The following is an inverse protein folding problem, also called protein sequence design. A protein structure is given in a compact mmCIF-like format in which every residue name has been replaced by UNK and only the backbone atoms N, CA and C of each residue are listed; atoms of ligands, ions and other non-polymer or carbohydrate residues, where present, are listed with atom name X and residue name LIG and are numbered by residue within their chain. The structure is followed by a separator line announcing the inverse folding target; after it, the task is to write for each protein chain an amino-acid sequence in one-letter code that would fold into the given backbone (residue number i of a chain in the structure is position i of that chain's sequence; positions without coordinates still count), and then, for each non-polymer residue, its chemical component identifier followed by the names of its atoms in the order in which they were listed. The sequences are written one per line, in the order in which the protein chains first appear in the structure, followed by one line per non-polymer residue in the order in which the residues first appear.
data_IF_885294871519
#
_entry.id   IF_885294871519
#
_cell.length_a   1.000
_cell.length_b   1.000
_cell.length_c   1.000
_cell.angle_alpha   90.00
_cell.angle_beta   90.00
_cell.angle_gamma   90.00
#
_symmetry.space_group_name_H-M   'P 1'
#
loop_
_entity.id
_entity.type
_entity.pdbx_description
1 polymer ?
#
# COMPACT_ATOMS: atom_id res chain seq x y z
N UNK A 1 -3.04 -27.70 26.66
CA UNK A 1 -2.93 -26.60 27.53
C UNK A 1 -1.24 -25.71 27.47
N UNK A 2 -0.15 -27.08 27.10
CA UNK A 2 0.87 -26.18 27.08
C UNK A 2 1.56 -25.89 25.43
N UNK A 3 0.55 -26.58 24.79
CA UNK A 3 0.63 -26.45 23.38
C UNK A 3 -0.16 -24.73 22.67
N UNK A 4 -1.07 -24.46 23.70
CA UNK A 4 -1.18 -23.12 23.42
C UNK A 4 -0.53 -22.08 23.45
N UNK A 5 -0.01 -22.24 24.39
CA UNK A 5 0.86 -21.22 24.86
C UNK A 5 2.15 -20.76 23.82
N UNK A 6 2.48 -22.54 23.86
CA UNK A 6 3.95 -22.35 22.66
C UNK A 6 3.12 -22.21 21.48
N UNK A 7 2.28 -22.20 20.97
CA UNK A 7 1.66 -21.80 19.86
C UNK A 7 1.11 -20.23 19.12
N UNK A 8 1.08 -19.59 20.44
CA UNK A 8 0.71 -18.50 20.72
C UNK A 8 1.92 -17.59 20.51
N UNK A 9 3.21 -18.22 21.17
CA UNK A 9 4.61 -17.64 20.97
C UNK A 9 5.27 -17.45 19.59
N UNK A 10 4.90 -19.22 18.87
CA UNK A 10 5.03 -19.26 17.96
C UNK A 10 4.93 -18.53 16.75
N UNK A 11 3.28 -18.09 16.62
CA UNK A 11 2.67 -17.66 15.86
C UNK A 11 2.99 -15.99 15.84
N UNK A 12 3.28 -15.10 17.27
CA UNK A 12 3.40 -14.14 17.26
C UNK A 12 4.89 -14.08 16.35
N UNK A 13 5.73 -14.83 16.10
CA UNK A 13 7.73 -14.63 15.65
C UNK A 13 7.02 -14.99 14.27
N UNK A 14 6.34 -15.62 13.87
CA UNK A 14 5.86 -16.21 12.54
C UNK A 14 5.10 -14.78 12.14
N UNK A 15 4.52 -14.38 12.79
CA UNK A 15 3.55 -12.69 12.24
C UNK A 15 5.04 -11.87 11.79
N UNK A 16 5.41 -11.31 12.80
CA UNK A 16 6.24 -10.70 12.69
C UNK A 16 7.88 -10.84 11.58
N UNK A 17 8.00 -12.16 11.50
CA UNK A 17 8.92 -12.88 10.02
C UNK A 17 8.09 -12.06 9.02
N UNK A 18 6.78 -13.26 8.60
CA UNK A 18 6.12 -12.53 7.62
C UNK A 18 6.28 -11.15 7.49
N UNK A 19 5.95 -10.09 8.36
CA UNK A 19 5.47 -8.56 7.77
C UNK A 19 7.14 -8.46 7.51
N UNK A 20 8.43 -9.03 8.05
CA UNK A 20 9.70 -8.27 7.42
C UNK A 20 9.89 -8.62 5.96
N UNK A 21 9.62 -10.33 5.95
CA UNK A 21 9.36 -10.41 4.38
C UNK A 21 8.70 -10.00 3.11
N UNK A 22 7.41 -9.03 3.94
CA UNK A 22 6.58 -8.32 3.01
C UNK A 22 7.45 -6.44 2.86
N UNK A 23 8.40 -6.49 3.86
CA UNK A 23 8.72 -5.21 3.52
C UNK A 23 10.31 -5.33 2.74
N UNK A 24 10.86 -6.60 2.84
CA UNK A 24 11.91 -6.67 1.87
C UNK A 24 11.52 -6.75 0.82
N UNK A 25 11.44 -5.45 0.26
CA UNK A 25 10.74 -5.44 -1.46
C UNK A 25 11.18 -4.42 -1.54
N UNK A 26 11.88 -3.75 -2.62
CA UNK A 26 11.54 -2.33 -3.09
C UNK A 26 10.46 -1.90 -3.33
N UNK A 27 9.92 -2.65 -4.33
CA UNK A 27 8.45 -2.09 -4.51
C UNK A 27 7.53 -1.14 -3.59
N UNK A 28 7.37 -2.97 -2.77
CA UNK A 28 6.39 -2.80 -1.79
C UNK A 28 6.64 -1.83 -0.82
N UNK A 29 8.05 -1.24 -0.24
CA UNK A 29 8.45 -0.07 0.32
C UNK A 29 7.88 0.57 -0.01
N UNK A 30 8.52 1.48 -1.86
CA UNK A 30 7.54 2.25 -2.06
C UNK A 30 5.98 2.58 -2.41
N UNK A 31 5.37 1.18 -2.35
CA UNK A 31 3.54 0.92 -2.06
C UNK A 31 3.40 1.74 -0.80
N UNK A 32 3.91 1.32 0.00
CA UNK A 32 3.58 1.31 1.41
C UNK A 32 4.18 3.39 2.28
N UNK A 33 5.33 3.46 1.39
CA UNK A 33 5.56 4.76 1.95
C UNK A 33 4.61 5.71 0.95
N UNK A 34 4.18 5.45 -0.45
CA UNK A 34 2.87 6.67 -0.84
C UNK A 34 1.14 6.30 -0.07
N UNK A 35 1.20 5.31 0.22
CA UNK A 35 -0.04 4.82 0.89
C UNK A 35 0.09 5.72 1.71
N UNK A 36 0.93 5.67 3.02
CA UNK A 36 0.96 6.16 3.82
C UNK A 36 0.04 6.32 4.78
N UNK A 37 -0.69 7.48 4.95
CA UNK A 37 -1.98 7.20 5.64
C UNK A 37 -3.02 7.16 4.83
N UNK A 38 -3.22 7.57 3.80
CA UNK A 38 -4.21 7.77 2.30
C UNK A 38 -4.81 6.44 1.91
N UNK A 39 -5.67 6.16 1.32
CA UNK A 39 -6.57 5.04 0.91
C UNK A 39 -6.36 5.20 -1.42
N UNK A 40 -5.28 4.73 -1.76
CA UNK A 40 -5.12 5.20 -2.71
C UNK A 40 -5.61 4.25 -4.00
N UNK A 41 -6.28 3.94 -5.12
CA UNK A 41 -6.73 3.31 -6.22
C UNK A 41 -5.38 2.68 -6.80
N UNK A 42 -5.31 1.40 -7.31
CA UNK A 42 -4.61 0.52 -6.93
C UNK A 42 -3.94 1.19 -9.25
N UNK A 43 -4.14 1.91 -9.41
CA UNK A 43 -4.04 3.08 -10.99
C UNK A 43 -3.45 3.97 -10.71
N UNK A 44 -3.21 4.78 -9.43
CA UNK A 44 -2.80 5.90 -9.20
C UNK A 44 -1.58 5.24 -8.36
N UNK A 45 -1.39 4.04 -8.20
CA UNK A 45 -0.32 3.24 -7.29
C UNK A 45 0.82 3.17 -8.54
N UNK A 46 0.22 2.35 -9.39
CA UNK A 46 1.25 2.04 -10.46
C UNK A 46 1.84 2.94 -11.12
N UNK A 47 0.95 4.02 -11.68
CA UNK A 47 1.34 5.30 -12.48
C UNK A 47 2.40 5.74 -11.27
N UNK A 48 2.00 5.90 -10.55
CA UNK A 48 2.81 7.28 -9.48
C UNK A 48 4.05 6.52 -9.57
N UNK A 49 4.29 4.86 -9.36
CA UNK A 49 5.92 3.94 -9.05
C UNK A 49 6.31 4.26 -10.82
N UNK A 50 5.63 4.25 -11.13
CA UNK A 50 5.98 3.65 -13.20
C UNK A 50 6.76 2.59 -13.10
N UNK A 51 5.51 1.93 -12.61
CA UNK A 51 5.64 0.22 -12.48
C UNK A 51 4.12 -0.33 -13.43
N UNK A 52 4.27 -1.46 -14.19
CA UNK A 52 3.10 -1.60 -14.70
C UNK A 52 2.29 -2.40 -13.87
N UNK A 53 0.73 -2.23 -14.21
CA UNK A 53 -0.13 -2.50 -13.35
C UNK A 53 0.14 -3.45 -12.61
N UNK A 54 -0.14 -5.48 -13.55
CA UNK A 54 0.20 -6.25 -12.88
C UNK A 54 1.48 -6.34 -12.22
N UNK A 55 2.38 -5.80 -12.32
CA UNK A 55 3.35 -5.41 -11.27
C UNK A 55 3.09 -5.19 -9.63
N UNK A 56 2.36 -4.09 -9.65
CA UNK A 56 1.87 -3.78 -8.68
C UNK A 56 0.82 -4.08 -7.91
N UNK A 57 0.07 -4.97 -8.93
CA UNK A 57 -1.20 -5.68 -8.44
C UNK A 57 -0.67 -7.13 -7.41
N UNK A 58 0.38 -7.45 -8.34
CA UNK A 58 0.96 -8.54 -7.52
C UNK A 58 2.11 -7.80 -5.80
N UNK A 59 2.43 -7.12 -5.76
CA UNK A 59 3.16 -6.67 -4.66
C UNK A 59 2.23 -6.68 -3.99
N UNK A 60 0.99 -5.76 -4.37
CA UNK A 60 -0.15 -5.14 -3.63
C UNK A 60 -0.88 -6.38 -2.70
N UNK A 61 -1.25 -7.77 -3.75
CA UNK A 61 -1.55 -8.80 -3.12
C UNK A 61 -0.64 -9.42 -2.14
N UNK A 62 0.53 -9.34 -2.41
CA UNK A 62 1.37 -10.08 -1.46
C UNK A 62 1.40 -9.17 0.16
N UNK A 63 1.10 -7.55 0.18
CA UNK A 63 1.11 -6.82 1.34
C UNK A 63 -0.41 -7.11 1.86
N UNK A 64 -1.24 -7.69 1.39
CA UNK A 64 -2.48 -7.94 1.50
C UNK A 64 -2.21 -8.88 2.16
N UNK A 65 -2.23 -10.33 1.57
CA UNK A 65 -1.95 -11.36 2.32
C UNK A 65 -1.40 -11.26 3.63
N UNK A 66 -0.13 -10.60 3.80
CA UNK A 66 0.57 -10.22 5.01
C UNK A 66 -0.07 -9.43 6.23
N UNK A 67 -1.51 -8.96 5.66
CA UNK A 67 -2.29 -8.17 6.72
C UNK A 67 -1.63 -6.69 6.71
N UNK A 68 -0.79 -6.49 5.54
CA UNK A 68 -0.28 -5.11 5.99
C UNK A 68 -1.28 -3.66 5.51
N UNK A 69 -1.83 -4.34 4.08
CA UNK A 69 -2.51 -3.25 3.60
C UNK A 69 -3.84 -4.54 3.54
N UNK A 70 -4.83 -3.51 3.74
CA UNK A 70 -6.80 -3.28 3.13
C UNK A 70 -6.89 -2.68 1.67
N UNK A 71 -8.47 -3.50 1.70
CA UNK A 71 -8.61 -3.09 0.39
C UNK A 71 -10.11 -2.67 0.88
N UNK A 72 -10.85 -1.61 -0.15
CA UNK A 72 -12.09 -1.09 -0.25
C UNK A 72 -11.98 -1.26 -1.84
N UNK A 73 -13.25 -2.28 -1.69
CA UNK A 73 -13.98 -1.99 -3.46
C UNK A 73 -15.03 -1.25 -3.69
N UNK A 74 -14.78 -0.43 -4.56
CA UNK A 74 -16.02 0.66 -4.78
C UNK A 74 -16.69 0.67 -6.49
N UNK A 75 -17.29 -0.61 -6.70
CA UNK A 75 -17.75 -0.39 -8.12
C UNK A 75 -16.78 -1.91 -8.89
N UNK A 76 -16.16 -1.03 -9.98
CA UNK A 76 -14.92 -1.69 -10.15
C UNK A 76 -13.59 -1.68 -10.12
N UNK A 77 -13.44 -0.61 -8.93
CA UNK A 77 -12.12 0.02 -8.57
C UNK A 77 -11.49 -0.75 -7.02
N UNK A 78 -10.82 -1.00 -7.33
CA UNK A 78 -10.08 -1.61 -5.98
C UNK A 78 -9.23 -0.25 -5.33
N UNK A 79 -9.53 0.13 -4.05
CA UNK A 79 -8.60 0.73 -3.32
C UNK A 79 -7.93 0.22 -2.25
N UNK A 80 -6.55 0.91 -1.82
CA UNK A 80 -5.29 -0.03 -1.19
C UNK A 80 -4.98 1.05 0.16
N UNK A 81 -4.93 0.72 1.22
CA UNK A 81 -4.61 1.80 2.28
C UNK A 81 -3.94 0.89 3.51
N UNK A 82 -2.72 1.40 4.41
CA UNK A 82 -2.45 0.43 5.29
C UNK A 82 -3.27 -0.07 6.50
N UNK A 83 -3.06 -1.25 6.66
CA UNK A 83 -4.48 -1.56 7.77
C UNK A 83 -4.13 -0.86 9.01
N UNK A 84 -5.68 -0.63 9.39
CA UNK A 84 -5.78 0.01 10.79
C UNK A 84 -5.72 -1.25 12.32
N UNK A 85 -6.13 -2.61 11.80
CA UNK A 85 -5.99 -3.83 12.23
C UNK A 85 -4.79 -4.42 12.86
N UNK A 86 -4.07 -3.44 12.51
CA UNK A 86 -2.77 -4.55 13.15
C UNK A 86 -2.17 -4.19 14.93
N UNK A 87 -1.79 -5.17 15.27
CA UNK A 87 -1.21 -4.89 16.57
C UNK A 87 -0.89 -4.01 16.45
N UNK A 88 -0.32 -3.62 18.21
CA UNK A 88 0.26 -2.72 18.23
C UNK A 88 2.09 -2.39 18.05
N UNK A 89 2.59 -3.95 18.49
CA UNK A 89 3.83 -3.95 17.50
C UNK A 89 4.28 -4.14 16.39
N UNK A 90 3.19 -4.13 15.56
CA UNK A 90 3.14 -4.24 14.09
C UNK A 90 3.14 -2.81 13.36
N UNK A 91 2.07 -2.47 14.04
CA UNK A 91 1.71 -0.99 13.94
C UNK A 91 3.19 0.35 14.19
N UNK A 92 4.01 -0.66 15.10
CA UNK A 92 5.21 0.59 15.38
C UNK A 92 6.31 -0.20 14.59
N UNK A 93 5.96 -1.11 13.96
CA UNK A 93 6.95 -1.56 13.11
C UNK A 93 7.00 -0.79 11.30
N UNK A 94 5.80 -0.73 11.21
CA UNK A 94 5.14 -0.26 10.18
C UNK A 94 5.43 1.29 9.79
N UNK A 95 4.56 1.93 11.32
CA UNK A 95 4.83 3.53 11.29
C UNK A 95 6.52 4.00 11.11
N UNK A 96 7.25 3.02 12.06
CA UNK A 96 8.80 3.22 11.75
C UNK A 96 9.16 3.11 10.40
N UNK A 97 9.08 2.00 9.61
CA UNK A 97 9.59 1.70 8.34
C UNK A 97 8.69 2.99 7.54
N UNK A 98 7.60 3.16 7.34
CA UNK A 98 6.89 4.50 6.48
C UNK A 98 7.85 6.13 6.84
N UNK A 99 8.18 5.99 8.25
CA UNK A 99 9.02 7.39 8.48
C UNK A 99 10.28 7.27 7.68
N UNK A 100 11.18 5.92 7.97
CA UNK A 100 11.82 6.14 7.40
C UNK A 100 12.10 6.31 5.84
N UNK A 101 11.30 5.92 5.29
CA UNK A 101 10.66 6.06 3.81
C UNK A 101 10.56 7.37 3.37
N UNK A 102 10.05 8.32 4.50
CA UNK A 102 9.83 9.43 3.80
C UNK A 102 10.90 10.56 3.59
N UNK A 103 12.56 9.61 3.59
CA UNK A 103 13.32 10.55 3.90
C UNK A 103 14.48 9.90 2.43
N UNK A 104 13.66 8.82 2.29
CA UNK A 104 14.74 8.34 0.63
C UNK A 104 13.75 8.91 -0.40
N UNK A 105 15.17 9.56 -1.65
CA UNK A 105 14.74 10.21 -2.44
C UNK A 105 13.57 9.38 -3.35
N UNK A 106 13.84 8.38 -3.47
CA UNK A 106 12.78 7.64 -4.41
C UNK A 106 11.67 7.67 -3.96
N UNK A 107 10.92 7.20 -2.57
CA UNK A 107 9.81 7.96 -2.40
C UNK A 107 9.45 8.79 -2.53
N UNK A 108 10.31 9.90 -2.31
CA UNK A 108 9.97 11.43 -2.28
C UNK A 108 9.13 11.68 -3.84
N UNK A 109 9.79 11.34 -4.92
CA UNK A 109 9.80 11.04 -6.28
C UNK A 109 8.63 10.47 -6.41
N UNK A 110 7.91 9.59 -6.20
CA UNK A 110 6.92 8.82 -6.32
C UNK A 110 5.48 9.55 -5.61
N UNK A 111 6.07 10.01 -4.67
CA UNK A 111 4.93 11.17 -4.01
C UNK A 111 5.15 12.45 -5.13
N UNK A 112 5.82 12.73 -5.18
CA UNK A 112 6.09 13.87 -6.50
C UNK A 112 4.37 13.86 -7.66
N UNK A 113 5.38 12.83 -8.24
CA UNK A 113 4.90 11.76 -9.20
C UNK A 113 3.27 12.43 -9.08
N UNK A 114 2.80 11.30 -7.29
CA UNK A 114 1.05 11.04 -7.68
C UNK A 114 0.92 12.76 -6.73
N UNK A 115 1.37 13.46 -6.92
CA UNK A 115 0.81 14.79 -6.10
C UNK A 115 0.37 15.57 -7.42
N UNK A 116 1.43 15.70 -8.69
CA UNK A 116 1.64 16.04 -9.91
C UNK A 116 0.02 15.59 -10.32
N UNK A 117 -0.27 13.92 -10.40
CA UNK A 117 -0.66 13.52 -11.29
C UNK A 117 -2.15 13.39 -10.89
N UNK A 118 -2.27 13.08 -9.45
CA UNK A 118 -3.55 12.90 -9.03
C UNK A 118 -3.96 13.65 -7.63
N UNK A 119 -2.78 14.44 -6.68
CA UNK A 119 -3.03 15.62 -5.78
C UNK A 119 -4.94 15.72 -6.29
N UNK A 120 -5.35 16.35 -6.80
CA UNK A 120 -6.67 17.15 -7.15
C UNK A 120 -7.91 16.57 -6.43
N UNK A 121 -7.52 15.16 -6.82
CA UNK A 121 -8.59 13.66 -6.51
C UNK A 121 -8.67 13.66 -5.27
N UNK A 122 -7.38 13.71 -4.39
CA UNK A 122 -7.19 13.46 -2.85
C UNK A 122 -7.65 14.72 -2.26
N UNK A 123 -7.96 15.64 -2.46
CA UNK A 123 -8.20 16.65 -1.60
C UNK A 123 -8.71 16.33 -0.12
N UNK A 124 -10.22 16.13 -0.95
CA UNK A 124 -11.29 15.32 0.09
C UNK A 124 -11.32 13.90 0.62
N UNK A 125 -10.27 13.37 0.00
CA UNK A 125 -10.11 12.18 0.45
C UNK A 125 -10.19 10.66 -0.80
N UNK A 126 -10.08 9.91 -0.58
CA UNK A 126 -10.19 8.91 -1.89
C UNK A 126 -11.08 8.81 -3.07
N UNK A 127 -10.81 9.36 -4.28
CA UNK A 127 -12.09 9.92 -5.04
C UNK A 127 -13.26 8.28 -5.27
N UNK A 128 -14.21 9.27 -5.63
CA UNK A 128 -15.01 7.73 -6.18
C UNK A 128 -15.29 6.60 -6.61
N UNK A 129 -15.29 5.82 -6.94
CA UNK A 129 -15.45 4.88 -8.14
C UNK A 129 -14.80 5.37 -9.52
N UNK A 130 -15.65 5.52 -10.72
CA UNK A 130 -15.40 5.78 -11.45
C UNK A 130 -14.39 6.75 -11.90
N UNK A 131 -14.07 7.94 -11.12
CA UNK A 131 -13.01 8.97 -11.43
C UNK A 131 -11.75 8.38 -11.46
N UNK A 132 -11.39 7.07 -10.59
CA UNK A 132 -10.04 7.00 -9.94
C UNK A 132 -9.25 6.77 -11.63
N UNK A 133 -9.84 5.68 -12.37
CA UNK A 133 -8.99 4.90 -13.66
C UNK A 133 -9.62 5.85 -15.30
N UNK A 134 -10.46 6.14 -15.01
CA UNK A 134 -11.45 6.44 -16.04
C UNK A 134 -10.82 7.17 -17.20
N UNK A 135 -10.75 8.20 -17.69
CA UNK A 135 -10.04 8.67 -18.63
C UNK A 135 -9.41 8.50 -19.47
N UNK A 136 -8.10 8.38 -19.08
CA UNK A 136 -6.84 8.82 -19.31
C UNK A 136 -6.34 7.88 -20.35
N UNK A 137 -7.25 6.63 -20.24
CA UNK A 137 -6.58 5.84 -21.42
C UNK A 137 -7.33 6.32 -22.70
N UNK A 138 -8.68 7.07 -22.94
CA UNK A 138 -9.35 6.98 -23.62
C UNK A 138 -8.22 8.42 -24.15
N UNK A 139 -8.11 9.41 -23.64
CA UNK A 139 -7.37 10.54 -23.89
C UNK A 139 -5.81 10.48 -24.62
N UNK A 140 -5.19 9.08 -24.50
CA UNK A 140 -4.18 9.15 -25.01
C UNK A 140 -4.34 8.54 -26.78
N UNK A 141 -5.99 7.94 -26.88
CA UNK A 141 -5.99 7.42 -27.97
C UNK A 141 -6.09 8.75 -28.65
N UNK A 142 -6.41 9.89 -28.49
CA UNK A 142 -7.12 11.60 -29.15
C UNK A 142 -5.98 11.76 -29.70
#
# INVERSE_FOLDING_TARGET
MKRSKTSKSHAAIDELENVFKALADKTRLRILALLGNNEVCVCHIHDSLGVPQPTASRHLAYLRKSGLVATRRDGVWMHYQVSTSLSPAIQGVIAAAIDALQQVPATSQDRRQFQRSFGQLYVLGSPAGGACCAPRTQESQS
#
